data_IF_124237057964
#
_entry.id   IF_124237057964
#
_cell.length_a   1.000
_cell.length_b   1.000
_cell.length_c   1.000
_cell.angle_alpha   90.00
_cell.angle_beta   90.00
_cell.angle_gamma   90.00
#
_symmetry.space_group_name_H-M   'P 1'
#
loop_
_entity.id
_entity.type
_entity.pdbx_description
1 polymer ?
#
# COMPACT_ATOMS: atom_id res chain seq x y z
N UNK A 1 -8.57 -14.30 -25.81
CA UNK A 1 -8.15 -13.11 -25.34
C UNK A 1 -7.84 -12.75 -23.91
N UNK A 2 -7.12 -13.84 -22.92
CA UNK A 2 -7.19 -13.24 -21.65
C UNK A 2 -7.17 -11.81 -21.53
N UNK A 3 -7.69 -10.75 -21.21
CA UNK A 3 -7.31 -9.37 -20.77
C UNK A 3 -6.90 -9.85 -19.39
N UNK A 4 -5.32 -10.13 -18.89
CA UNK A 4 -4.86 -10.10 -18.27
C UNK A 4 -4.78 -8.56 -17.39
N UNK A 5 -6.08 -8.40 -16.44
CA UNK A 5 -6.37 -7.11 -15.88
C UNK A 5 -4.90 -7.03 -14.93
N UNK A 6 -4.14 -6.00 -14.63
CA UNK A 6 -2.67 -6.37 -14.12
C UNK A 6 -3.40 -6.49 -12.95
N UNK A 7 -3.28 -7.93 -12.14
CA UNK A 7 -3.58 -8.25 -10.93
C UNK A 7 -2.85 -7.24 -9.84
N UNK A 8 -3.05 -6.02 -9.56
CA UNK A 8 -2.01 -5.59 -9.01
C UNK A 8 -2.07 -3.74 -9.21
N UNK A 9 -2.82 -3.38 -10.33
CA UNK A 9 -2.96 -1.82 -10.67
C UNK A 9 -3.34 -0.82 -9.57
N UNK A 10 -4.35 -1.26 -8.67
CA UNK A 10 -4.94 -1.05 -7.13
C UNK A 10 -3.36 -1.11 -6.32
N UNK A 11 -3.28 -1.93 -6.19
CA UNK A 11 -1.80 -2.44 -5.01
C UNK A 11 -0.73 -1.41 -5.30
N UNK A 12 -0.10 -1.17 -6.92
CA UNK A 12 1.02 -0.59 -7.29
C UNK A 12 0.72 1.14 -6.82
N UNK A 13 -1.06 1.58 -7.24
CA UNK A 13 -1.21 2.40 -7.21
C UNK A 13 -1.00 3.24 -5.96
N UNK A 14 -1.46 2.20 -4.88
CA UNK A 14 -1.59 2.38 -3.30
C UNK A 14 -0.11 2.14 -3.11
N UNK A 15 1.21 1.64 -3.05
CA UNK A 15 1.94 1.33 -2.70
C UNK A 15 2.75 2.62 -3.05
N UNK A 16 2.85 3.54 -4.38
CA UNK A 16 3.21 4.66 -5.50
C UNK A 16 2.46 6.13 -3.99
N UNK A 17 1.52 5.84 -3.73
CA UNK A 17 0.74 6.83 -2.88
C UNK A 17 1.39 6.75 -1.29
N UNK A 18 1.41 5.47 -0.78
CA UNK A 18 2.29 5.44 0.24
C UNK A 18 3.43 5.59 0.65
N UNK A 19 4.22 5.54 -0.66
CA UNK A 19 5.46 6.11 -0.78
C UNK A 19 6.29 7.77 -0.63
N UNK A 20 4.66 8.15 -1.44
CA UNK A 20 4.86 9.92 -1.53
C UNK A 20 4.55 10.18 0.05
N UNK A 21 3.31 9.45 0.69
CA UNK A 21 2.90 9.93 1.73
C UNK A 21 3.90 10.05 2.76
N UNK A 22 4.69 9.00 2.65
CA UNK A 22 6.12 8.80 3.71
C UNK A 22 7.33 9.85 3.21
N UNK A 23 7.23 9.76 2.50
CA UNK A 23 8.50 11.14 2.03
C UNK A 23 8.07 12.52 2.37
N UNK A 24 6.08 12.58 2.31
CA UNK A 24 6.02 14.21 2.75
C UNK A 24 6.20 13.75 4.66
N UNK A 25 5.75 12.70 4.97
CA UNK A 25 5.50 13.13 6.27
C UNK A 25 6.55 11.62 6.85
N UNK A 26 7.57 11.96 7.22
CA UNK A 26 8.50 11.19 8.39
C UNK A 26 8.09 10.38 9.17
N UNK A 27 6.87 11.11 9.68
CA UNK A 27 6.29 10.86 11.24
C UNK A 27 5.45 9.92 10.81
N UNK A 28 4.44 9.29 10.25
CA UNK A 28 3.12 8.98 9.26
C UNK A 28 3.37 7.26 9.63
N UNK A 29 2.38 6.73 10.57
CA UNK A 29 2.57 5.80 10.76
C UNK A 29 1.64 5.04 9.62
N UNK A 30 2.86 3.99 8.85
CA UNK A 30 2.84 3.11 8.04
C UNK A 30 1.17 2.60 8.02
N UNK A 31 1.02 2.12 8.66
CA UNK A 31 -0.65 1.28 9.06
C UNK A 31 -1.91 2.59 8.67
N UNK A 32 -1.54 3.52 9.12
CA UNK A 32 -2.53 4.80 8.64
C UNK A 32 -2.33 4.62 7.21
N UNK A 33 -1.17 5.18 6.46
CA UNK A 33 -1.28 5.32 4.86
C UNK A 33 -1.56 3.69 4.62
N UNK A 34 -1.82 2.41 5.47
CA UNK A 34 -2.20 1.58 4.42
C UNK A 34 -3.80 1.45 4.33
N UNK A 35 -3.93 2.23 5.63
CA UNK A 35 -5.70 2.02 5.93
C UNK A 35 -6.29 2.88 5.40
N UNK A 36 -5.75 4.21 4.85
CA UNK A 36 -6.08 5.13 3.99
C UNK A 36 -6.16 4.80 2.63
N UNK A 37 -4.92 3.98 2.13
CA UNK A 37 -4.66 3.68 0.52
C UNK A 37 -5.85 2.76 0.79
N UNK A 38 -5.80 1.62 0.99
CA UNK A 38 -6.98 0.59 1.56
C UNK A 38 -8.56 0.80 1.20
N UNK A 39 -8.39 2.39 1.90
CA UNK A 39 -10.46 2.98 1.42
C UNK A 39 -9.77 4.09 0.32
N UNK A 40 -9.05 3.94 -0.03
CA UNK A 40 -9.25 5.13 -1.20
C UNK A 40 -8.94 4.44 -2.49
N UNK A 41 -8.69 2.80 -2.17
CA UNK A 41 -7.98 2.53 -3.70
C UNK A 41 -8.77 1.12 -3.70
N UNK A 42 -9.89 0.92 -2.72
CA UNK A 42 -10.91 -0.45 -2.43
C UNK A 42 -9.44 -1.49 -2.72
N UNK A 43 -8.76 -1.51 -1.82
CA UNK A 43 -7.83 -2.46 -1.76
C UNK A 43 -8.64 -4.19 -1.06
N UNK A 44 -8.53 -5.31 -1.40
CA UNK A 44 -9.05 -6.02 -0.61
C UNK A 44 -8.10 -6.32 0.91
N UNK A 45 -8.51 -7.00 2.21
CA UNK A 45 -7.27 -7.38 2.80
C UNK A 45 -6.32 -7.81 2.44
N UNK A 46 -6.22 -9.12 1.88
CA UNK A 46 -5.10 -9.51 1.28
C UNK A 46 -4.16 -8.64 1.07
N UNK A 47 -4.44 -7.86 0.04
CA UNK A 47 -3.40 -6.60 -0.56
C UNK A 47 -3.16 -5.85 0.45
N UNK A 48 -3.77 -5.13 1.48
CA UNK A 48 -3.62 -4.16 3.11
C UNK A 48 -2.48 -4.90 3.78
N UNK A 49 -2.64 -6.46 4.12
CA UNK A 49 -2.05 -7.12 5.09
C UNK A 49 -0.42 -7.48 3.98
N UNK A 50 -0.53 -7.29 2.70
CA UNK A 50 0.69 -7.52 2.03
C UNK A 50 1.77 -6.21 2.37
N UNK A 51 0.87 -5.22 1.90
CA UNK A 51 1.24 -3.87 1.97
C UNK A 51 1.73 -3.57 3.72
N UNK A 52 1.26 -4.15 4.82
CA UNK A 52 1.60 -3.92 6.08
C UNK A 52 2.66 -4.35 6.42
N UNK A 53 2.84 -5.86 5.80
CA UNK A 53 4.05 -6.64 6.34
C UNK A 53 5.05 -6.60 5.39
N UNK A 54 5.13 -5.78 4.45
CA UNK A 54 6.22 -5.76 3.22
C UNK A 54 7.03 -4.37 3.87
N UNK A 55 6.18 -2.83 4.21
CA UNK A 55 6.98 -2.09 4.87
C UNK A 55 7.02 -2.02 6.20
N UNK A 56 6.35 -2.56 6.92
CA UNK A 56 6.57 -2.82 8.65
C UNK A 56 7.82 -4.01 8.69
N UNK A 57 8.59 -4.90 8.04
CA UNK A 57 9.16 -5.43 8.33
C UNK A 57 10.93 -5.04 8.12
N UNK A 58 10.09 -3.69 6.61
CA UNK A 58 11.49 -2.77 6.62
C UNK A 58 11.94 -1.79 7.63
N UNK A 59 10.98 -1.95 8.78
CA UNK A 59 10.96 -0.85 10.06
C UNK A 59 11.66 -1.39 11.56
N UNK A 60 11.82 -3.00 11.46
CA UNK A 60 12.76 -3.54 12.36
C UNK A 60 14.34 -3.60 12.33
N UNK A 61 14.80 -2.39 12.43
CA UNK A 61 16.17 -2.28 12.10
C UNK A 61 16.65 -1.06 13.27
#
# INVERSE_FOLDING_TARGET
>A
MVGILPEGEQLRSAIKWISDKRAETPGAGLLKLIEDACLKFDLPPKDAEFLVRFFTEKKSG
#
